data_IF_549556347170
#
_entry.id   IF_549556347170
#
_cell.length_a   1.000
_cell.length_b   1.000
_cell.length_c   1.000
_cell.angle_alpha   90.00
_cell.angle_beta   90.00
_cell.angle_gamma   90.00
#
_symmetry.space_group_name_H-M   'P 1'
#
loop_
_entity.id
_entity.type
_entity.pdbx_description
1 polymer ?
#
# COMPACT_ATOMS: atom_id res chain seq x y z
N UNK A 1 -6.59 21.54 -17.55
CA UNK A 1 -7.42 21.74 -15.78
C UNK A 1 -7.08 22.82 -15.40
N UNK A 2 -8.27 23.50 -15.07
CA UNK A 2 -8.23 25.04 -14.40
C UNK A 2 -8.77 24.58 -13.16
N UNK A 3 -8.36 25.87 -12.13
CA UNK A 3 -9.31 25.87 -10.64
C UNK A 3 -11.05 25.46 -10.76
N UNK A 4 -11.22 24.42 -10.29
CA UNK A 4 -12.78 24.55 -9.88
C UNK A 4 -13.19 23.28 -11.27
N UNK A 5 -12.41 23.29 -11.82
CA UNK A 5 -12.99 21.60 -12.57
C UNK A 5 -12.83 20.09 -12.36
N UNK A 6 -13.78 19.82 -12.63
CA UNK A 6 -13.30 18.29 -12.41
C UNK A 6 -12.69 17.41 -13.14
N UNK A 7 -11.83 16.80 -12.62
CA UNK A 7 -11.31 15.62 -13.59
C UNK A 7 -10.59 14.38 -13.09
N UNK A 8 -10.38 13.46 -13.69
CA UNK A 8 -9.93 12.27 -13.23
C UNK A 8 -8.70 12.05 -13.67
N UNK A 9 -7.74 12.75 -13.17
CA UNK A 9 -5.85 12.40 -13.38
C UNK A 9 -5.65 10.30 -13.14
N UNK A 10 -4.62 10.28 -14.77
CA UNK A 10 -4.04 8.90 -14.38
C UNK A 10 -3.50 8.80 -13.21
N UNK A 11 -3.39 7.83 -12.05
CA UNK A 11 -2.73 7.57 -11.61
C UNK A 11 -1.32 6.96 -11.67
N UNK A 12 -0.23 7.40 -12.14
CA UNK A 12 1.13 6.86 -12.48
C UNK A 12 1.88 6.02 -11.00
N UNK A 13 1.36 6.29 -9.90
CA UNK A 13 2.29 5.77 -8.77
C UNK A 13 1.41 6.19 -7.95
N UNK A 14 1.02 4.97 -7.26
CA UNK A 14 0.38 4.78 -5.50
C UNK A 14 1.36 4.25 -4.50
N UNK A 15 1.15 4.88 -3.77
CA UNK A 15 1.64 4.81 -2.21
C UNK A 15 1.29 3.97 -0.82
N UNK A 16 0.89 3.14 -0.04
CA UNK A 16 0.58 2.65 0.67
C UNK A 16 1.36 2.45 1.62
N UNK A 17 1.15 2.63 3.11
CA UNK A 17 1.94 2.51 4.40
C UNK A 17 1.49 1.07 5.66
N UNK A 18 2.31 1.01 6.45
CA UNK A 18 1.56 -0.42 7.39
C UNK A 18 0.67 0.02 8.45
N UNK A 19 -0.12 1.21 8.59
CA UNK A 19 -0.58 1.83 9.47
C UNK A 19 -1.99 2.06 8.97
N UNK A 20 -2.15 2.31 7.36
CA UNK A 20 -3.17 2.52 6.88
C UNK A 20 -3.32 1.03 5.78
N UNK A 21 -2.69 -0.03 5.39
CA UNK A 21 -2.35 -1.09 4.19
C UNK A 21 -3.28 -1.81 4.83
N UNK A 22 -3.81 -2.07 6.19
CA UNK A 22 -4.70 -3.45 6.54
C UNK A 22 -6.15 -2.61 5.92
N UNK A 23 -6.06 -1.47 5.92
CA UNK A 23 -7.85 -0.60 5.68
C UNK A 23 -7.59 -0.62 4.60
N UNK A 24 -7.01 -0.34 3.62
CA UNK A 24 -6.70 0.06 2.48
C UNK A 24 -7.01 -2.13 1.52
N UNK A 25 -6.09 -2.48 2.06
CA UNK A 25 -6.64 -4.11 2.01
C UNK A 25 -8.37 -4.28 1.90
N UNK A 26 -8.99 -3.83 3.01
CA UNK A 26 -9.55 -4.40 3.28
C UNK A 26 -10.85 -3.50 2.35
N UNK A 27 -11.13 -2.72 1.98
CA UNK A 27 -11.31 -1.55 0.80
C UNK A 27 -11.56 -2.62 -0.85
N UNK A 28 -10.24 -2.45 -0.63
CA UNK A 28 -9.79 -3.30 -2.16
C UNK A 28 -10.70 -4.78 -1.90
N UNK A 29 -10.45 -5.38 -0.65
CA UNK A 29 -11.63 -6.99 -1.09
C UNK A 29 -12.89 -6.23 -1.57
N UNK A 30 -13.23 -5.24 -0.70
CA UNK A 30 -14.87 -4.48 -1.10
C UNK A 30 -15.50 -4.20 -2.43
N UNK A 31 -13.86 -3.62 -3.23
CA UNK A 31 -13.92 -3.05 -4.11
C UNK A 31 -13.70 -4.58 -5.37
N UNK A 32 -13.51 -5.70 -5.30
CA UNK A 32 -13.44 -7.08 -5.27
C UNK A 32 -11.93 -6.95 -6.64
N UNK A 33 -10.83 -6.09 -5.92
CA UNK A 33 -9.58 -5.89 -7.05
C UNK A 33 -8.92 -7.18 -6.85
N UNK A 34 -8.76 -7.51 -7.66
CA UNK A 34 -8.09 -8.91 -8.27
C UNK A 34 -6.34 -8.37 -8.46
N UNK A 35 -6.04 -6.88 -9.19
CA UNK A 35 -5.56 -6.60 -9.69
C UNK A 35 -5.35 -5.07 -9.80
N UNK A 36 -4.17 -4.50 -9.37
CA UNK A 36 -3.96 -3.07 -9.71
C UNK A 36 -3.75 -2.60 -10.80
N UNK A 37 -4.29 -1.53 -11.13
CA UNK A 37 -4.83 -0.92 -12.37
C UNK A 37 -3.56 0.20 -12.12
N UNK A 38 -3.04 0.69 -11.44
CA UNK A 38 -2.10 1.51 -11.65
C UNK A 38 -0.46 1.13 -12.15
N UNK A 39 0.27 1.97 -12.48
CA UNK A 39 1.81 1.59 -13.57
C UNK A 39 2.40 1.35 -12.58
N UNK A 40 2.53 1.82 -11.06
CA UNK A 40 3.30 1.19 -10.15
C UNK A 40 2.52 1.83 -8.52
N UNK A 41 2.24 0.62 -7.98
CA UNK A 41 1.27 0.51 -6.62
C UNK A 41 2.70 0.46 -5.37
N UNK A 42 3.15 0.98 -4.30
CA UNK A 42 4.25 0.30 -3.32
C UNK A 42 3.24 0.67 -1.81
N UNK A 43 3.82 -0.59 -1.40
CA UNK A 43 3.74 -0.79 0.05
C UNK A 43 4.71 -1.06 0.63
N UNK A 44 4.51 0.09 1.81
CA UNK A 44 5.68 0.15 2.65
C UNK A 44 5.85 -0.72 4.23
N UNK A 45 6.83 -1.29 4.99
CA UNK A 45 6.85 -1.38 6.36
C UNK A 45 7.30 0.12 7.58
N UNK A 46 7.03 1.03 7.79
CA UNK A 46 7.77 2.29 8.30
C UNK A 46 7.38 2.59 9.48
N UNK A 47 5.72 2.20 9.60
CA UNK A 47 5.61 2.97 10.80
C UNK A 47 5.41 2.17 12.06
N UNK A 48 5.29 0.74 12.08
CA UNK A 48 5.00 -0.59 12.72
C UNK A 48 6.39 -1.24 12.86
N UNK A 49 7.69 -1.16 12.21
CA UNK A 49 8.59 -1.65 12.31
C UNK A 49 9.96 -1.69 13.34
N UNK A 50 9.92 -0.82 14.16
CA UNK A 50 10.77 -0.69 15.50
C UNK A 50 10.39 -1.23 16.66
N UNK A 51 9.08 -1.64 17.34
CA UNK A 51 8.28 -2.10 18.39
C UNK A 51 6.95 -2.63 17.80
N UNK A 52 7.31 -4.08 16.87
CA UNK A 52 5.91 -4.52 16.64
C UNK A 52 5.65 -5.23 17.72
N UNK A 53 3.91 -5.05 17.57
CA UNK A 53 2.95 -5.50 18.31
C UNK A 53 2.86 -6.76 17.23
N UNK A 54 1.97 -8.03 18.34
CA UNK A 54 1.77 -9.32 17.86
C UNK A 54 0.95 -9.23 16.33
N UNK A 55 -0.09 -7.76 16.44
CA UNK A 55 -0.61 -7.53 14.98
C UNK A 55 0.14 -7.41 14.43
N UNK A 56 0.91 -6.22 14.40
CA UNK A 56 1.85 -5.87 13.45
C UNK A 56 2.72 -6.95 12.63
N UNK A 57 3.15 -7.96 13.75
CA UNK A 57 3.73 -9.09 13.16
C UNK A 57 2.57 -9.80 12.10
N UNK A 58 1.65 -9.64 12.37
CA UNK A 58 0.47 -10.48 11.40
C UNK A 58 0.58 -9.65 10.12
N UNK A 59 0.48 -8.38 10.21
CA UNK A 59 0.42 -7.19 9.03
C UNK A 59 1.96 -7.75 8.13
N UNK A 60 2.71 -7.83 8.82
CA UNK A 60 3.98 -8.27 8.18
C UNK A 60 4.39 -9.41 7.25
N UNK A 61 3.84 -10.87 7.96
CA UNK A 61 3.51 -11.62 7.13
C UNK A 61 2.83 -11.90 6.20
N UNK A 62 1.17 -10.95 6.05
CA UNK A 62 0.04 -11.03 5.67
C UNK A 62 0.08 -9.85 4.15
N UNK A 63 0.30 -8.38 4.31
CA UNK A 63 0.66 -7.66 3.54
C UNK A 63 1.03 -7.19 2.60
N UNK A 64 2.48 -8.17 2.65
CA UNK A 64 2.97 -8.31 1.14
C UNK A 64 2.62 -8.96 0.17
N UNK A 65 2.41 -10.47 0.55
CA UNK A 65 1.63 -10.82 -0.74
C UNK A 65 0.38 -10.33 -0.86
N UNK A 66 -0.82 -10.54 -0.19
CA UNK A 66 -1.72 -9.37 -0.45
C UNK A 66 -1.49 -8.08 -1.57
N UNK A 67 -0.42 -7.23 -1.67
CA UNK A 67 0.00 -6.29 -2.48
C UNK A 67 0.85 -7.06 -3.81
N UNK A 68 1.59 -8.14 -3.37
CA UNK A 68 2.24 -8.54 -4.64
C UNK A 68 1.65 -9.59 -5.74
N UNK A 69 0.64 -10.04 -5.20
CA UNK A 69 -0.64 -11.05 -5.55
C UNK A 69 -0.95 -10.28 -6.80
N UNK A 70 -1.06 -8.68 -6.79
CA UNK A 70 -2.00 -7.59 -7.23
C UNK A 70 -0.88 -6.97 -8.31
N UNK A 71 -0.09 -6.90 -8.61
CA UNK A 71 0.96 -6.41 -9.20
C UNK A 71 1.87 -5.87 -8.50
N UNK A 72 2.02 -5.34 -6.88
CA UNK A 72 2.49 -4.44 -6.52
C UNK A 72 3.74 -4.57 -5.84
N UNK A 73 4.26 -4.18 -5.60
CA UNK A 73 5.75 -3.65 -5.32
C UNK A 73 5.75 -3.72 -3.45
N UNK A 74 6.47 -4.37 -3.24
CA UNK A 74 5.96 -4.48 -1.26
C UNK A 74 7.56 -4.62 -0.32
N UNK A 75 8.19 -3.24 -0.23
CA UNK A 75 9.25 -3.59 0.66
C UNK A 75 9.23 -3.95 2.23
N UNK A 76 10.09 -4.38 2.84
CA UNK A 76 10.01 -5.34 3.89
C UNK A 76 10.45 -4.11 5.38
N UNK A 77 9.59 -4.85 6.58
CA UNK A 77 9.94 -4.29 7.71
C UNK A 77 11.77 -3.99 7.84
N UNK A 78 12.10 -2.68 8.27
CA UNK A 78 13.02 -2.12 8.35
C UNK A 78 13.97 -2.00 7.17
N UNK A 79 13.03 -1.62 5.78
CA UNK A 79 13.87 -0.48 4.69
C UNK A 79 13.32 0.83 4.93
N UNK A 80 12.57 0.77 5.59
CA UNK A 80 13.13 2.52 5.25
C UNK A 80 11.36 2.69 5.52
N UNK A 81 11.95 4.12 5.71
CA UNK A 81 10.67 5.37 5.31
C UNK A 81 9.51 5.36 4.11
N UNK A 82 8.73 5.23 3.74
CA UNK A 82 7.62 5.10 2.52
C UNK A 82 7.88 6.59 1.10
N UNK A 83 8.87 7.21 1.64
CA UNK A 83 8.54 8.59 1.13
C UNK A 83 10.09 8.31 0.46
N UNK A 84 10.98 7.55 1.35
CA UNK A 84 12.46 7.83 0.70
C UNK A 84 12.80 6.89 0.37
N UNK A 85 11.71 5.53 -0.51
CA UNK A 85 11.91 4.52 -1.41
C UNK A 85 10.73 5.26 -2.51
#
# INVERSE_FOLDING_TARGET
VRPGTYCEPKMTTVGSQDTTGPMTRDELKDLACLGFSADLVMQSFCHTAAYPKPIDVKTHHTLPDFIRTRGGVSLRPGDGIIHSW
#
